data_IF_538424142633
#
_entry.id   IF_538424142633
#
_cell.length_a   1.000
_cell.length_b   1.000
_cell.length_c   1.000
_cell.angle_alpha   90.00
_cell.angle_beta   90.00
_cell.angle_gamma   90.00
#
_symmetry.space_group_name_H-M   'P 1'
#
loop_
_entity.id
_entity.type
_entity.pdbx_description
1 polymer ?
#
# COMPACT_ATOMS: atom_id res chain seq x y z
N UNK A 1 57.54 28.09 -33.61
CA UNK A 1 57.63 28.30 -35.07
C UNK A 1 55.96 28.68 -35.17
N UNK A 2 55.84 29.70 -35.59
CA UNK A 2 55.60 30.95 -36.80
C UNK A 2 55.53 30.29 -37.34
N UNK A 3 54.48 31.50 -38.62
CA UNK A 3 54.40 31.59 -40.17
C UNK A 3 53.15 30.88 -40.33
N UNK A 4 52.03 31.25 -41.17
CA UNK A 4 51.92 32.96 -41.97
C UNK A 4 50.60 33.20 -41.78
N UNK A 5 49.41 34.07 -41.44
CA UNK A 5 50.00 35.70 -42.26
C UNK A 5 49.05 35.26 -43.43
N UNK A 6 48.36 35.97 -43.53
CA UNK A 6 47.20 37.33 -43.73
C UNK A 6 46.21 37.54 -44.09
N UNK A 7 44.92 38.47 -44.02
CA UNK A 7 44.79 39.39 -43.97
C UNK A 7 43.72 39.74 -45.22
N UNK A 8 42.46 39.87 -45.04
CA UNK A 8 41.87 41.01 -45.85
C UNK A 8 40.46 41.21 -44.69
N UNK A 9 39.94 42.33 -44.31
CA UNK A 9 38.93 42.84 -43.88
C UNK A 9 38.27 43.58 -44.79
N UNK A 10 37.03 42.77 -45.78
CA UNK A 10 36.16 44.28 -45.87
C UNK A 10 34.66 44.06 -46.06
N UNK A 11 33.75 44.70 -45.66
CA UNK A 11 32.67 45.36 -45.19
C UNK A 11 31.22 44.68 -45.12
N UNK A 12 30.42 44.49 -44.36
CA UNK A 12 29.24 44.95 -44.27
C UNK A 12 28.31 44.50 -45.63
N UNK A 13 27.27 43.34 -45.63
CA UNK A 13 25.75 43.91 -45.59
C UNK A 13 25.11 42.85 -44.65
N UNK A 14 24.20 43.21 -43.69
CA UNK A 14 23.25 42.93 -43.02
C UNK A 14 22.48 41.81 -43.14
N UNK A 15 22.35 40.76 -41.86
CA UNK A 15 21.39 40.22 -41.97
C UNK A 15 21.09 40.50 -40.35
N UNK A 16 19.79 41.14 -39.95
CA UNK A 16 19.14 40.91 -38.65
C UNK A 16 18.18 40.32 -38.30
N UNK A 17 18.65 39.02 -37.57
CA UNK A 17 17.45 38.52 -37.17
C UNK A 17 17.92 37.85 -35.84
N UNK A 18 17.10 38.96 -34.58
CA UNK A 18 17.00 38.95 -33.74
C UNK A 18 15.76 37.38 -33.21
N UNK A 19 16.58 36.76 -33.12
CA UNK A 19 16.06 35.43 -32.68
C UNK A 19 16.15 35.58 -30.65
N UNK A 20 14.75 36.73 -30.36
CA UNK A 20 14.48 36.18 -29.14
C UNK A 20 13.37 34.99 -28.69
N UNK A 21 14.14 33.83 -28.64
CA UNK A 21 13.28 32.87 -28.06
C UNK A 21 13.42 32.71 -26.11
N UNK A 22 12.75 33.52 -25.96
CA UNK A 22 12.92 33.83 -24.42
C UNK A 22 11.60 32.59 -23.88
N UNK A 23 12.33 30.97 -24.04
CA UNK A 23 11.01 30.26 -23.53
C UNK A 23 10.73 29.91 -22.12
N UNK A 24 9.46 30.73 -21.81
CA UNK A 24 8.96 30.29 -20.53
C UNK A 24 8.79 29.18 -20.46
N UNK A 25 9.36 28.36 -19.31
CA UNK A 25 9.33 27.00 -18.71
C UNK A 25 8.11 27.21 -17.77
N UNK A 26 7.50 27.16 -17.49
CA UNK A 26 6.46 27.04 -16.84
C UNK A 26 6.68 25.52 -15.95
N UNK A 27 6.57 26.09 -14.41
CA UNK A 27 6.63 25.05 -13.45
C UNK A 27 5.38 24.77 -13.61
N UNK A 28 5.60 23.16 -13.60
CA UNK A 28 4.44 22.09 -14.08
C UNK A 28 4.49 21.86 -12.12
N UNK A 29 3.26 22.75 -11.76
CA UNK A 29 3.07 22.35 -10.28
C UNK A 29 1.98 21.44 -10.01
N UNK A 30 2.65 20.05 -10.08
CA UNK A 30 1.61 18.77 -9.73
C UNK A 30 1.67 18.99 -8.22
N UNK A 31 0.56 19.90 -7.88
CA UNK A 31 -0.04 19.90 -6.12
C UNK A 31 -1.10 18.99 -7.06
N UNK A 32 -0.78 17.77 -6.80
CA UNK A 32 -1.35 16.43 -6.67
C UNK A 32 -1.91 16.40 -5.21
N UNK A 33 -3.32 17.07 -5.14
CA UNK A 33 -4.20 17.61 -3.84
C UNK A 33 -4.67 15.94 -4.13
N UNK A 34 -3.73 14.88 -2.99
CA UNK A 34 -4.53 13.82 -2.65
C UNK A 34 -5.94 14.09 -1.66
N UNK A 35 -7.10 13.73 -2.48
CA UNK A 35 -8.48 14.07 -1.79
C UNK A 35 -8.27 12.98 -1.12
N UNK A 36 -8.48 12.99 0.11
CA UNK A 36 -9.02 11.99 0.80
C UNK A 36 -10.26 11.78 1.15
N UNK A 37 -10.67 10.42 0.16
CA UNK A 37 -11.60 9.48 -0.24
C UNK A 37 -12.35 9.32 1.55
N UNK A 38 -13.09 9.75 2.06
CA UNK A 38 -13.57 8.96 3.48
C UNK A 38 -13.98 7.41 2.62
N UNK A 39 -13.45 6.91 2.61
CA UNK A 39 -13.94 5.83 1.96
C UNK A 39 -14.85 4.76 3.02
N UNK A 40 -16.03 4.45 2.68
CA UNK A 40 -17.07 3.56 3.56
C UNK A 40 -16.82 2.13 3.69
N UNK A 41 -17.05 2.00 4.56
CA UNK A 41 -16.68 0.46 5.17
C UNK A 41 -17.46 -0.31 4.43
N UNK A 42 -16.39 -1.40 4.01
CA UNK A 42 -17.46 -2.40 3.10
C UNK A 42 -18.03 -3.65 3.75
N UNK A 43 -18.80 -3.80 3.22
CA UNK A 43 -19.72 -5.15 3.76
C UNK A 43 -18.57 -6.39 3.87
N UNK A 44 -18.69 -7.22 4.93
CA UNK A 44 -17.68 -8.36 5.22
C UNK A 44 -17.79 -9.56 4.24
N UNK A 45 -16.90 -9.96 3.97
CA UNK A 45 -16.90 -11.10 2.78
C UNK A 45 -17.92 -12.72 3.10
N UNK A 46 -18.66 -13.11 2.36
CA UNK A 46 -19.59 -13.98 2.68
C UNK A 46 -18.46 -15.25 2.48
N UNK A 47 -17.54 -15.56 1.42
CA UNK A 47 -16.32 -15.88 1.28
C UNK A 47 -14.76 -15.42 1.35
N UNK A 48 -13.73 -16.52 1.66
CA UNK A 48 -12.59 -16.13 0.94
C UNK A 48 -11.90 -15.68 2.71
N UNK A 49 -12.20 -16.25 3.81
CA UNK A 49 -11.50 -16.32 4.78
C UNK A 49 -11.26 -17.64 5.29
N UNK A 50 -10.76 -18.13 6.84
CA UNK A 50 -10.28 -18.99 7.10
C UNK A 50 -10.77 -19.27 8.75
N UNK A 51 -11.81 -19.53 9.60
CA UNK A 51 -12.32 -19.62 11.01
C UNK A 51 -12.06 -20.98 11.18
N UNK A 52 -11.90 -21.46 12.49
CA UNK A 52 -12.37 -22.61 13.54
C UNK A 52 -11.01 -23.90 13.07
N UNK A 53 -10.32 -23.33 11.91
CA UNK A 53 -9.32 -24.24 11.40
C UNK A 53 -8.00 -23.40 11.40
N UNK A 54 -7.04 -24.55 11.13
CA UNK A 54 -5.27 -24.32 10.80
C UNK A 54 -5.98 -24.12 9.02
N UNK A 55 -4.98 -22.98 8.70
CA UNK A 55 -4.63 -23.03 7.20
C UNK A 55 -3.67 -23.44 6.69
N UNK A 56 -4.28 -24.09 5.75
CA UNK A 56 -2.96 -24.88 5.04
C UNK A 56 -2.95 -24.62 3.86
N UNK A 57 -1.48 -24.77 2.95
CA UNK A 57 -0.55 -24.36 1.78
C UNK A 57 -1.98 -24.18 0.69
N UNK A 58 -2.99 -25.02 -0.05
CA UNK A 58 -3.72 -24.62 -0.47
C UNK A 58 -4.65 -23.91 -0.21
N UNK A 59 -5.07 -23.33 0.88
CA UNK A 59 -5.86 -22.36 1.09
C UNK A 59 -5.40 -20.83 0.59
N UNK A 60 -3.61 -20.58 1.12
CA UNK A 60 -2.97 -19.55 0.96
C UNK A 60 -3.18 -19.62 -1.05
N UNK A 61 -3.01 -20.53 -1.48
CA UNK A 61 -2.45 -20.52 -3.04
C UNK A 61 -4.51 -20.41 -3.44
N UNK A 62 -5.30 -20.68 -3.07
CA UNK A 62 -6.40 -20.51 -3.27
C UNK A 62 -6.91 -18.59 -2.88
N UNK A 63 -6.20 -18.09 -2.08
CA UNK A 63 -6.24 -16.60 -1.37
C UNK A 63 -7.79 -16.59 -0.75
N UNK A 64 -7.59 -17.64 0.10
CA UNK A 64 -8.44 -17.66 0.90
C UNK A 64 -8.09 -17.50 2.69
N UNK A 65 -7.05 -17.86 2.43
CA UNK A 65 -5.85 -18.00 4.09
C UNK A 65 -4.80 -16.43 3.61
N UNK A 66 -4.21 -15.89 4.10
CA UNK A 66 -3.07 -14.84 4.33
C UNK A 66 -1.92 -15.81 4.40
N UNK A 67 -1.56 -16.79 5.05
CA UNK A 67 -0.50 -17.25 5.26
C UNK A 67 -1.07 -18.63 5.99
N UNK A 68 -0.13 -19.62 5.77
CA UNK A 68 -0.18 -20.81 6.31
C UNK A 68 1.40 -21.39 6.84
N UNK A 69 1.22 -21.77 8.31
CA UNK A 69 2.69 -22.94 8.86
C UNK A 69 2.64 -23.99 8.69
N UNK A 70 4.12 -24.22 8.02
CA UNK A 70 4.29 -25.92 7.91
C UNK A 70 5.32 -26.49 8.31
N UNK A 71 5.55 -25.66 9.38
CA UNK A 71 6.63 -26.23 10.29
C UNK A 71 6.28 -27.22 11.04
N UNK A 72 7.13 -28.61 10.91
CA UNK A 72 6.76 -29.83 11.20
C UNK A 72 6.88 -30.14 12.97
N UNK A 73 7.96 -28.76 13.32
CA UNK A 73 8.23 -29.08 15.03
C UNK A 73 7.63 -27.89 15.53
N UNK A 74 6.75 -27.24 15.42
CA UNK A 74 5.31 -26.48 15.90
C UNK A 74 4.26 -26.52 15.52
N UNK A 75 3.55 -26.70 16.23
CA UNK A 75 1.78 -26.54 16.00
C UNK A 75 1.10 -25.38 16.21
N UNK A 76 0.69 -24.86 14.79
CA UNK A 76 -0.04 -24.08 14.74
C UNK A 76 -1.63 -24.17 14.88
N UNK A 77 -2.56 -23.52 15.98
CA UNK A 77 -3.81 -23.85 16.34
C UNK A 77 -4.57 -22.40 15.89
N UNK A 78 -5.85 -22.86 15.49
CA UNK A 78 -6.82 -21.36 15.27
C UNK A 78 -7.33 -20.92 16.60
N UNK A 79 -7.52 -20.01 16.48
CA UNK A 79 -7.81 -19.15 17.67
C UNK A 79 -9.14 -18.62 17.67
N UNK A 80 -10.06 -18.71 18.84
CA UNK A 80 -11.54 -18.06 18.59
C UNK A 80 -11.63 -16.94 18.78
N UNK A 81 -12.02 -16.26 17.57
CA UNK A 81 -12.56 -15.02 17.39
C UNK A 81 -13.30 -15.33 16.24
N UNK A 82 -14.12 -13.89 15.87
CA UNK A 82 -15.04 -13.91 14.95
C UNK A 82 -14.00 -13.38 13.76
N UNK A 83 -14.55 -13.81 12.70
CA UNK A 83 -13.70 -13.89 11.20
C UNK A 83 -15.17 -13.98 10.31
N UNK A 84 -15.39 -13.61 9.33
CA UNK A 84 -14.55 -12.46 9.14
C UNK A 84 -15.56 -10.91 10.04
N UNK A 85 -14.07 -10.33 10.55
CA UNK A 85 -14.56 -9.37 11.47
C UNK A 85 -14.35 -7.96 10.99
N UNK A 86 -13.99 -6.24 11.15
CA UNK A 86 -13.15 -5.62 11.08
C UNK A 86 -12.47 -5.03 12.04
N UNK A 87 -11.05 -4.28 12.02
CA UNK A 87 -10.11 -4.23 12.58
C UNK A 87 -9.27 -2.55 12.17
N UNK A 88 -8.79 -2.14 13.24
CA UNK A 88 -8.44 -1.10 13.03
C UNK A 88 -6.30 -1.00 13.67
N UNK A 89 -5.89 -0.85 13.06
CA UNK A 89 -4.15 -0.85 13.07
C UNK A 89 -3.50 0.31 13.08
N UNK A 90 -3.07 0.83 13.95
CA UNK A 90 -2.10 2.03 14.33
C UNK A 90 -1.04 1.81 13.41
N UNK A 91 -0.57 2.73 12.77
CA UNK A 91 0.86 2.32 11.99
C UNK A 91 1.41 3.75 12.91
N UNK A 92 2.47 3.05 13.39
CA UNK A 92 3.97 3.83 14.05
C UNK A 92 4.27 4.56 13.94
N UNK A 93 5.16 4.93 12.64
CA UNK A 93 5.53 5.29 11.41
C UNK A 93 4.55 6.77 11.39
N UNK A 94 3.89 6.22 10.28
CA UNK A 94 2.81 7.26 9.66
C UNK A 94 1.87 8.22 10.56
N UNK A 95 1.46 7.63 11.99
CA UNK A 95 0.76 8.04 12.91
C UNK A 95 -1.09 7.48 12.30
N UNK A 96 -1.16 6.93 11.16
CA UNK A 96 -2.05 6.91 10.58
C UNK A 96 -2.93 5.62 10.72
N UNK A 97 -4.34 5.55 10.81
CA UNK A 97 -5.22 4.42 10.98
C UNK A 97 -5.58 3.17 9.80
N UNK A 98 -4.98 2.13 9.71
CA UNK A 98 -5.68 1.51 8.89
C UNK A 98 -6.70 0.95 9.11
N UNK A 99 -8.03 0.60 8.22
CA UNK A 99 -8.85 0.03 8.26
C UNK A 99 -8.55 -1.20 7.59
N UNK A 100 -9.14 -2.12 8.62
CA UNK A 100 -8.40 -3.87 7.77
C UNK A 100 -10.44 -4.27 8.02
N UNK A 101 -10.60 -5.42 7.27
CA UNK A 101 -10.95 -6.88 7.81
C UNK A 101 -10.34 -8.14 7.75
N UNK A 102 -10.40 -8.80 8.86
CA UNK A 102 -10.05 -9.83 9.66
C UNK A 102 -10.14 -11.13 8.83
N UNK A 103 -9.36 -11.76 8.17
CA UNK A 103 -9.43 -12.98 7.28
C UNK A 103 -9.49 -14.52 7.66
N UNK A 104 -8.39 -14.45 8.98
CA UNK A 104 -7.46 -15.23 9.56
C UNK A 104 -7.12 -14.97 10.66
N UNK A 105 -7.37 -16.17 11.66
CA UNK A 105 -6.82 -15.93 13.08
C UNK A 105 -5.85 -17.30 13.91
N UNK A 106 -4.40 -17.43 14.24
CA UNK A 106 -4.07 -18.80 14.56
C UNK A 106 -3.17 -18.19 15.70
N UNK A 107 -2.62 -19.55 16.57
CA UNK A 107 -1.69 -19.28 17.45
C UNK A 107 -0.30 -20.24 17.07
N UNK A 108 0.58 -19.43 16.65
CA UNK A 108 1.53 -20.56 16.55
C UNK A 108 2.93 -19.44 17.59
N UNK A 109 3.82 -20.65 17.86
CA UNK A 109 5.49 -20.65 18.76
C UNK A 109 4.37 -19.54 19.78
N UNK A 110 3.36 -19.82 20.28
CA UNK A 110 2.52 -19.02 21.47
C UNK A 110 2.13 -17.85 21.35
N UNK A 111 2.69 -17.12 20.27
CA UNK A 111 2.39 -15.88 19.59
C UNK A 111 0.76 -15.77 18.19
N UNK A 112 -0.13 -14.91 18.99
CA UNK A 112 -1.48 -14.75 18.08
C UNK A 112 -1.20 -14.27 16.94
N UNK A 113 -1.42 -14.59 15.70
CA UNK A 113 -1.27 -13.85 14.64
C UNK A 113 -2.94 -13.33 13.69
N UNK A 114 -2.65 -12.86 12.98
CA UNK A 114 -4.02 -12.29 12.23
C UNK A 114 -3.73 -11.92 10.99
N UNK A 115 -4.20 -12.77 9.92
CA UNK A 115 -4.22 -12.01 8.28
C UNK A 115 -5.60 -11.39 8.24
N UNK A 116 -5.20 -10.80 7.76
CA UNK A 116 -6.05 -9.02 7.28
C UNK A 116 -6.14 -8.71 5.76
N UNK A 117 -7.23 -8.17 5.36
CA UNK A 117 -6.80 -7.16 4.25
C UNK A 117 -7.09 -5.59 4.29
N UNK A 118 -6.17 -4.67 3.99
CA UNK A 118 -6.64 -3.45 4.15
C UNK A 118 -7.34 -3.20 2.86
N UNK A 119 -8.59 -1.92 3.55
CA UNK A 119 -10.02 -1.70 3.03
C UNK A 119 -9.50 -0.55 1.47
N UNK A 120 -8.31 -0.29 1.71
CA UNK A 120 -7.91 1.13 0.55
C UNK A 120 -7.34 0.39 -0.21
N UNK A 121 -5.94 -0.42 0.18
CA UNK A 121 -4.86 -0.86 -1.02
C UNK A 121 -5.26 -2.19 -0.93
N UNK A 122 -6.40 -2.83 -0.55
CA UNK A 122 -6.84 -4.23 -0.99
C UNK A 122 -5.24 -5.35 -0.20
N UNK A 123 -4.53 -4.80 -0.01
CA UNK A 123 -3.48 -5.77 0.19
C UNK A 123 -3.18 -6.70 1.46
N UNK A 124 -3.04 -7.57 1.14
CA UNK A 124 -3.28 -9.19 2.19
C UNK A 124 -1.76 -8.84 3.54
N UNK A 125 -2.18 -8.61 4.51
CA UNK A 125 -0.69 -9.06 5.39
C UNK A 125 -0.94 -9.51 6.94
N UNK A 126 -0.01 -9.47 7.64
CA UNK A 126 0.01 -10.60 8.95
C UNK A 126 -0.24 -9.40 9.69
N UNK A 127 -0.32 -9.23 10.90
CA UNK A 127 0.13 -8.74 12.44
C UNK A 127 -0.34 -9.56 13.73
N UNK A 128 0.31 -9.05 14.43
CA UNK A 128 0.39 -9.75 16.03
C UNK A 128 -1.02 -9.26 16.84
N UNK A 129 -2.01 -10.36 17.11
CA UNK A 129 -3.10 -9.89 17.57
C UNK A 129 -3.27 -8.43 18.72
N UNK A 130 -1.93 -8.63 19.37
CA UNK A 130 -2.32 -7.08 20.23
C UNK A 130 -1.84 -5.71 19.78
N UNK A 131 -1.51 -6.01 18.64
CA UNK A 131 -1.50 -4.43 18.07
C UNK A 131 -2.32 -3.94 16.62
N UNK A 132 -3.46 -4.81 16.97
CA UNK A 132 -5.22 -4.47 15.74
C UNK A 132 -5.82 -4.56 17.14
N UNK A 133 -6.86 -3.35 16.90
CA UNK A 133 -8.29 -3.25 17.54
C UNK A 133 -9.35 -4.16 16.76
N UNK A 134 -9.81 -5.07 17.58
CA UNK A 134 -11.05 -5.32 16.71
C UNK A 134 -12.32 -5.00 17.17
N UNK A 135 -13.15 -5.01 15.78
CA UNK A 135 -14.35 -3.95 15.70
C UNK A 135 -15.73 -5.10 16.15
N UNK A 136 -15.26 -5.93 16.11
CA UNK A 136 -16.51 -6.85 15.59
C UNK A 136 -17.46 -7.38 14.29
N UNK A 137 -17.98 -7.61 13.58
CA UNK A 137 -18.78 -8.34 12.57
C UNK A 137 -20.55 -7.04 12.20
N UNK A 138 -20.07 -6.13 13.39
CA UNK A 138 -21.08 -5.27 13.28
C UNK A 138 -20.51 -3.61 13.41
N UNK A 139 -19.64 -3.41 12.10
CA UNK A 139 -19.27 -2.31 11.86
C UNK A 139 -19.67 -1.32 10.46
N UNK A 140 -19.76 -0.21 10.78
CA UNK A 140 -19.69 1.22 11.66
C UNK A 140 -20.93 1.95 11.06
N UNK A 141 -21.23 3.20 11.50
CA UNK A 141 -22.21 3.94 11.20
C UNK A 141 -22.29 4.06 9.41
N UNK A 142 -22.81 3.35 9.15
CA UNK A 142 -23.49 3.65 7.56
C UNK A 142 -23.83 5.02 7.39
N UNK A 143 -23.41 6.17 7.05
CA UNK A 143 -23.95 7.26 7.10
C UNK A 143 -24.95 6.97 5.76
#
# INVERSE_FOLDING_TARGET
MRHKKNWVSLLLVGITLLFSSLTLSSPITHAGTAEKIKQRWPALPMTGFIKGRVATKKDVDKRIAVFAYLNGKTKSMPIDIEVPQYGLIKNHKTKKILRVIILQAELIQGQEWIGYVDITTRLRAVIRRKQIKLLGNKCCPQQ
#
